data_IF_911500289634
#
_entry.id   IF_911500289634
#
_cell.length_a   1.000
_cell.length_b   1.000
_cell.length_c   1.000
_cell.angle_alpha   90.00
_cell.angle_beta   90.00
_cell.angle_gamma   90.00
#
_symmetry.space_group_name_H-M   'P 1'
#
loop_
_entity.id
_entity.type
_entity.pdbx_description
1 polymer ?
#
# COMPACT_ATOMS: atom_id res chain seq x y z
N UNK A 1 -1.84 21.46 1.62
CA UNK A 1 -1.40 21.86 0.18
C UNK A 1 -2.07 20.75 -0.76
N UNK A 2 -1.99 21.91 -2.13
CA UNK A 2 -2.65 20.95 -3.43
C UNK A 2 -1.52 20.15 -3.70
N UNK A 3 -2.06 19.41 -5.01
CA UNK A 3 -0.80 18.42 -5.16
C UNK A 3 -0.29 18.89 -6.36
N UNK A 4 1.08 18.58 -6.38
CA UNK A 4 1.70 19.47 -7.30
C UNK A 4 1.32 19.31 -8.93
N UNK A 5 0.77 18.29 -9.21
CA UNK A 5 0.53 18.00 -10.78
C UNK A 5 -0.95 17.16 -10.34
N UNK A 6 -2.09 17.75 -11.14
CA UNK A 6 -3.40 16.79 -11.61
C UNK A 6 -3.29 15.34 -11.67
N UNK A 7 -2.30 15.31 -13.02
CA UNK A 7 -2.14 13.52 -13.48
C UNK A 7 -1.18 13.22 -12.97
N UNK A 8 -0.60 12.17 -11.76
CA UNK A 8 0.79 11.53 -11.62
C UNK A 8 1.17 10.61 -12.71
N UNK A 9 2.30 10.89 -13.11
CA UNK A 9 2.67 9.43 -14.12
C UNK A 9 3.74 8.78 -13.53
N UNK A 10 4.47 9.52 -12.22
CA UNK A 10 5.49 8.63 -11.73
C UNK A 10 5.07 7.07 -11.19
N UNK A 11 5.98 6.39 -11.64
CA UNK A 11 5.32 4.70 -11.85
C UNK A 11 5.30 4.08 -10.35
N UNK A 12 6.04 4.67 -8.84
CA UNK A 12 5.94 5.03 -7.77
C UNK A 12 4.33 5.33 -7.12
N UNK A 13 4.21 6.63 -7.75
CA UNK A 13 2.96 7.56 -7.49
C UNK A 13 3.48 8.10 -6.52
N UNK A 14 4.45 8.94 -6.36
CA UNK A 14 5.31 9.93 -5.39
C UNK A 14 4.20 10.71 -5.14
N UNK A 15 3.60 11.05 -3.94
CA UNK A 15 2.39 12.25 -3.87
C UNK A 15 3.35 13.46 -3.67
N UNK A 16 3.97 13.86 -4.72
CA UNK A 16 4.31 15.37 -4.21
C UNK A 16 3.24 16.31 -4.00
N UNK A 17 3.06 17.05 -2.97
CA UNK A 17 2.50 18.55 -3.11
C UNK A 17 2.89 20.01 -3.93
N UNK A 18 2.49 20.98 -4.22
CA UNK A 18 3.25 21.88 -4.54
C UNK A 18 4.60 22.62 -3.27
N UNK A 19 5.71 23.12 -3.83
CA UNK A 19 6.34 23.53 -2.99
C UNK A 19 6.39 24.48 -1.94
N UNK A 20 7.05 24.80 -1.12
CA UNK A 20 6.91 25.86 -0.17
C UNK A 20 7.73 26.52 0.39
N UNK A 21 7.74 27.19 1.09
CA UNK A 21 8.44 28.48 1.92
C UNK A 21 7.83 29.21 3.65
N UNK A 22 7.90 29.01 4.47
CA UNK A 22 7.54 30.47 5.33
C UNK A 22 7.86 31.32 5.12
N UNK A 23 6.92 32.20 5.01
CA UNK A 23 6.93 33.44 5.20
C UNK A 23 7.01 34.40 6.32
N UNK A 24 8.26 35.43 6.15
CA UNK A 24 8.73 36.15 7.38
C UNK A 24 9.21 35.29 8.12
N UNK A 25 9.16 35.74 10.02
CA UNK A 25 9.45 34.90 10.97
C UNK A 25 11.39 34.62 10.54
N UNK A 26 11.93 35.23 9.83
CA UNK A 26 13.31 35.31 9.26
C UNK A 26 13.92 34.50 8.44
N UNK A 27 12.93 33.64 7.82
CA UNK A 27 13.70 32.97 6.46
C UNK A 27 13.39 33.72 5.64
N UNK A 28 15.02 34.35 4.57
CA UNK A 28 15.41 35.10 3.43
C UNK A 28 14.66 34.62 2.17
N UNK A 29 16.04 33.77 1.97
CA UNK A 29 15.77 33.03 0.30
C UNK A 29 14.68 31.84 0.47
N UNK A 30 14.79 31.29 1.64
CA UNK A 30 14.20 29.99 1.96
C UNK A 30 14.90 28.70 1.55
N UNK A 31 16.33 28.82 1.40
CA UNK A 31 17.12 27.97 0.81
C UNK A 31 17.93 27.33 1.38
N UNK A 32 18.25 27.95 2.49
CA UNK A 32 19.38 28.10 3.86
C UNK A 32 18.77 26.61 4.39
N UNK A 33 19.53 25.93 5.11
CA UNK A 33 19.26 24.95 5.97
C UNK A 33 18.61 25.46 7.38
N UNK A 34 18.93 26.85 7.82
CA UNK A 34 17.79 27.80 8.70
C UNK A 34 16.65 27.66 8.04
N UNK A 35 16.82 28.41 6.98
CA UNK A 35 15.30 28.65 6.35
C UNK A 35 14.64 27.34 6.25
N UNK A 36 15.24 26.51 5.63
CA UNK A 36 14.41 24.90 5.27
C UNK A 36 14.03 24.09 6.81
N UNK A 37 14.75 24.70 7.77
CA UNK A 37 13.96 23.77 8.90
C UNK A 37 12.84 24.94 9.77
N UNK A 38 12.87 26.18 9.56
CA UNK A 38 12.27 26.96 10.04
C UNK A 38 10.46 26.88 9.09
N UNK A 39 10.93 26.43 7.77
CA UNK A 39 9.46 25.78 7.09
C UNK A 39 8.75 24.86 7.52
N UNK A 40 9.91 23.49 7.97
CA UNK A 40 9.54 22.02 8.04
C UNK A 40 8.74 22.71 9.52
N UNK A 41 9.34 23.07 10.45
CA UNK A 41 8.70 22.99 11.63
C UNK A 41 7.23 23.89 11.38
N UNK A 42 7.09 24.76 10.65
CA UNK A 42 5.73 25.71 10.44
C UNK A 42 4.77 24.56 9.87
N UNK A 43 5.29 23.89 9.26
CA UNK A 43 4.76 22.69 8.24
C UNK A 43 3.44 21.61 9.47
N UNK A 44 4.87 21.77 10.63
CA UNK A 44 3.88 20.48 11.65
C UNK A 44 3.16 21.52 12.32
N UNK A 45 3.28 22.79 12.64
CA UNK A 45 2.71 23.06 13.46
C UNK A 45 1.33 24.05 13.41
N UNK A 46 0.15 23.36 14.23
CA UNK A 46 -0.97 23.04 14.25
C UNK A 46 -1.78 24.63 14.02
N UNK A 47 -1.05 25.64 14.27
CA UNK A 47 -1.38 26.64 14.18
C UNK A 47 -1.25 28.17 12.76
N UNK A 48 0.06 27.11 11.87
CA UNK A 48 0.16 27.45 10.96
C UNK A 48 -1.23 27.71 9.89
N UNK A 49 -1.33 28.55 9.48
CA UNK A 49 -2.08 29.01 8.63
C UNK A 49 -1.66 28.90 6.42
N UNK A 50 -2.86 28.36 5.64
CA UNK A 50 -2.44 28.19 4.63
C UNK A 50 -1.54 29.65 4.18
N UNK A 51 -2.19 30.61 4.36
CA UNK A 51 -1.36 32.28 4.09
C UNK A 51 0.10 32.45 4.34
N UNK A 52 0.64 31.57 5.47
CA UNK A 52 1.65 32.01 6.21
C UNK A 52 2.70 31.43 5.38
N UNK A 53 2.13 30.27 4.12
CA UNK A 53 2.96 29.93 3.19
C UNK A 53 3.19 30.01 1.86
N UNK A 54 4.45 31.17 1.49
CA UNK A 54 4.73 30.84 -0.16
C UNK A 54 4.31 29.70 -0.97
N UNK A 55 3.89 30.30 -2.25
CA UNK A 55 4.39 28.80 -2.90
C UNK A 55 4.54 29.63 -4.23
N UNK A 56 5.40 29.22 -5.25
CA UNK A 56 6.35 27.50 -5.25
C UNK A 56 6.92 28.36 -3.99
N UNK A 57 8.28 27.56 -3.31
CA UNK A 57 9.28 27.47 -2.27
C UNK A 57 10.32 26.15 -2.38
N UNK A 58 11.23 26.07 -1.63
CA UNK A 58 12.59 25.14 -1.44
C UNK A 58 11.84 23.87 -0.64
N UNK A 59 10.84 23.58 0.21
CA UNK A 59 10.76 22.79 0.37
C UNK A 59 9.68 22.00 -0.26
N UNK A 60 9.61 20.69 -0.49
CA UNK A 60 8.60 20.31 -1.15
C UNK A 60 8.28 18.59 -0.38
N UNK A 61 7.01 19.16 0.20
CA UNK A 61 6.04 18.07 0.94
C UNK A 61 5.63 16.69 0.23
N UNK A 62 5.73 15.64 0.77
CA UNK A 62 5.19 14.85 0.38
C UNK A 62 3.40 14.26 1.31
N UNK A 63 3.05 13.70 0.92
CA UNK A 63 1.80 12.82 1.25
C UNK A 63 2.05 11.19 1.69
N UNK A 64 2.15 10.95 3.03
CA UNK A 64 1.96 9.86 3.17
C UNK A 64 1.19 8.87 3.07
N UNK A 65 1.07 7.94 2.75
CA UNK A 65 -0.68 6.54 2.74
C UNK A 65 -1.08 6.71 3.94
N UNK A 66 -2.38 7.08 4.39
CA UNK A 66 -2.82 6.32 5.74
C UNK A 66 -3.03 4.97 5.95
N UNK A 67 -2.23 4.52 7.23
CA UNK A 67 -1.75 3.52 7.61
C UNK A 67 -0.08 3.07 7.42
N UNK A 68 0.05 3.82 6.96
CA UNK A 68 2.35 4.28 7.06
C UNK A 68 2.53 2.97 6.22
N UNK A 69 3.77 2.32 6.39
CA UNK A 69 4.47 1.75 5.69
C UNK A 69 3.25 -0.42 5.81
N UNK A 70 2.30 -0.37 6.74
CA UNK A 70 1.40 -1.41 6.45
C UNK A 70 0.55 -1.02 5.04
N UNK A 71 0.43 0.57 4.88
CA UNK A 71 -0.37 0.04 3.44
C UNK A 71 0.66 0.34 2.30
N UNK A 72 1.64 0.96 2.02
CA UNK A 72 2.80 1.46 1.33
C UNK A 72 3.61 0.95 1.78
N UNK A 73 4.53 -0.34 1.42
CA UNK A 73 6.36 -0.27 2.01
C UNK A 73 7.39 0.98 1.31
N UNK A 74 7.04 2.36 1.74
CA UNK A 74 7.98 3.57 1.60
C UNK A 74 8.20 4.09 2.06
N UNK A 75 9.85 4.78 1.78
CA UNK A 75 10.37 5.47 2.59
C UNK A 75 9.50 6.51 3.11
N UNK A 76 8.41 7.43 2.51
CA UNK A 76 7.84 8.53 2.65
C UNK A 76 6.61 7.52 4.10
N UNK A 77 6.44 6.87 4.32
CA UNK A 77 5.20 6.08 4.83
C UNK A 77 6.27 5.82 6.36
N UNK A 78 7.55 5.47 6.25
CA UNK A 78 8.27 5.14 7.15
C UNK A 78 8.87 6.00 7.40
N UNK A 79 9.29 7.53 7.54
CA UNK A 79 9.54 8.46 7.79
C UNK A 79 8.12 8.75 9.17
N UNK A 80 7.10 8.41 8.53
CA UNK A 80 6.00 9.11 9.17
C UNK A 80 6.04 8.09 10.61
N UNK A 81 5.75 6.59 10.31
CA UNK A 81 5.71 5.86 11.22
C UNK A 81 6.95 5.56 12.12
N UNK A 82 8.54 6.11 11.97
CA UNK A 82 9.29 6.29 12.84
C UNK A 82 8.78 7.37 13.94
N UNK A 83 8.39 8.74 13.22
CA UNK A 83 7.93 9.75 14.18
C UNK A 83 6.81 9.30 14.90
N UNK A 84 5.79 8.71 14.52
CA UNK A 84 4.87 8.27 15.37
C UNK A 84 4.87 7.11 16.50
N UNK A 85 5.83 6.14 16.10
CA UNK A 85 6.65 5.36 17.16
C UNK A 85 7.44 6.15 18.50
N UNK A 86 7.97 6.86 17.36
CA UNK A 86 8.92 7.47 18.59
C UNK A 86 8.24 8.40 19.63
N UNK A 87 7.24 8.70 19.06
CA UNK A 87 6.02 9.57 20.02
C UNK A 87 5.83 11.46 19.51
N UNK A 88 6.60 11.20 18.45
CA UNK A 88 6.71 13.00 17.56
C UNK A 88 5.24 12.68 17.07
N UNK A 89 5.71 14.26 16.45
CA UNK A 89 3.89 14.04 15.09
C UNK A 89 4.31 13.55 14.00
N UNK A 90 3.47 13.06 13.27
CA UNK A 90 3.47 12.21 12.34
C UNK A 90 4.00 13.25 11.00
N UNK A 91 5.52 13.59 11.20
CA UNK A 91 5.83 14.16 10.12
C UNK A 91 7.88 13.75 10.20
N UNK A 92 8.27 13.60 8.99
CA UNK A 92 9.62 13.78 9.13
C UNK A 92 10.28 14.22 7.86
N UNK A 93 11.98 14.37 7.62
CA UNK A 93 12.62 14.88 7.04
C UNK A 93 13.08 13.57 6.52
N UNK A 94 13.36 13.74 5.14
CA UNK A 94 13.90 12.17 4.22
C UNK A 94 14.95 13.05 3.19
N UNK A 95 16.22 12.67 3.19
CA UNK A 95 17.21 12.87 2.11
C UNK A 95 17.86 11.54 1.87
N UNK A 96 17.98 11.59 0.25
CA UNK A 96 18.54 10.72 -0.08
C UNK A 96 20.40 10.95 -0.14
N UNK A 97 21.03 9.85 0.35
CA UNK A 97 22.78 9.78 0.23
C UNK A 97 23.15 9.29 -1.09
N UNK A 98 24.05 10.31 -1.48
CA UNK A 98 24.64 10.24 -2.10
C UNK A 98 26.15 10.39 -2.89
N UNK A 99 26.75 9.28 -3.18
CA UNK A 99 28.12 9.18 -3.46
C UNK A 99 29.45 10.40 -3.75
N UNK A 100 29.92 10.64 -3.93
CA UNK A 100 30.87 12.05 -3.83
C UNK A 100 30.83 11.69 -5.42
N UNK A 101 30.98 11.17 -6.67
CA UNK A 101 30.68 10.86 -7.77
C UNK A 101 29.46 11.60 -8.32
N UNK A 102 28.56 11.26 -7.60
CA UNK A 102 26.95 11.99 -7.78
C UNK A 102 25.74 10.44 -8.12
N UNK A 103 26.70 9.37 -8.27
CA UNK A 103 25.86 8.20 -8.04
C UNK A 103 24.97 8.11 -6.53
N UNK A 104 23.93 7.30 -6.71
CA UNK A 104 23.08 6.87 -5.28
C UNK A 104 23.77 5.77 -4.66
N UNK A 105 24.11 6.44 -3.72
CA UNK A 105 24.59 5.18 -2.31
C UNK A 105 23.70 4.19 -2.22
N UNK A 106 24.19 2.98 -2.25
CA UNK A 106 23.87 1.38 -1.72
C UNK A 106 24.29 1.02 -0.40
N UNK A 107 23.73 -0.22 -0.55
CA UNK A 107 23.46 -1.05 0.98
C UNK A 107 25.32 -0.84 1.18
N UNK A 108 26.18 -1.34 0.51
CA UNK A 108 27.63 -1.39 1.07
C UNK A 108 28.15 0.07 1.52
N UNK A 109 27.95 1.03 0.32
CA UNK A 109 28.58 2.30 0.99
C UNK A 109 27.37 3.18 2.08
N UNK A 110 26.28 2.63 1.95
CA UNK A 110 25.55 3.13 2.85
C UNK A 110 25.88 2.00 4.42
N UNK A 111 26.84 1.85 4.65
CA UNK A 111 26.76 0.91 5.45
C UNK A 111 27.89 1.41 6.37
N UNK A 112 28.80 2.08 5.72
CA UNK A 112 30.33 2.64 5.93
C UNK A 112 29.63 4.54 6.73
N UNK A 113 28.79 4.86 5.48
CA UNK A 113 28.71 6.13 5.93
C UNK A 113 27.81 5.62 7.68
N UNK A 114 26.88 4.88 7.57
CA UNK A 114 26.14 4.55 9.16
C UNK A 114 27.46 4.36 10.31
N UNK A 115 28.59 3.36 9.73
CA UNK A 115 29.77 3.68 10.41
C UNK A 115 30.76 4.86 10.79
N UNK A 116 30.68 5.87 9.83
CA UNK A 116 31.42 6.75 10.20
C UNK A 116 30.51 7.67 10.52
N UNK A 117 29.37 7.55 11.05
CA UNK A 117 28.50 8.70 11.52
C UNK A 117 28.06 8.52 12.43
N UNK A 118 28.18 7.27 13.21
CA UNK A 118 27.38 6.58 14.63
C UNK A 118 26.07 6.58 14.20
N UNK A 119 25.46 6.42 12.90
CA UNK A 119 23.81 6.31 12.59
C UNK A 119 23.24 4.89 12.61
N UNK A 120 21.84 4.79 13.07
CA UNK A 120 21.42 3.48 13.06
C UNK A 120 20.79 3.63 11.53
N UNK A 121 21.00 2.34 11.08
CA UNK A 121 20.55 1.79 9.92
C UNK A 121 19.34 0.88 10.11
N UNK A 122 18.15 0.50 9.51
CA UNK A 122 17.16 -0.20 9.59
C UNK A 122 16.35 -0.37 8.13
N UNK A 123 15.84 -1.49 7.72
CA UNK A 123 15.21 -1.72 6.57
C UNK A 123 13.75 -1.40 6.77
N UNK A 124 12.66 -1.31 5.97
CA UNK A 124 11.54 -0.95 5.51
C UNK A 124 10.79 -2.30 6.18
N UNK A 125 11.46 -3.70 5.89
CA UNK A 125 11.07 -4.89 5.83
C UNK A 125 11.05 -5.35 7.72
N UNK A 126 11.98 -4.55 8.30
CA UNK A 126 12.00 -4.66 9.52
C UNK A 126 10.78 -4.11 10.49
N UNK A 127 10.62 -3.04 9.53
CA UNK A 127 9.79 -1.77 10.70
C UNK A 127 8.43 -2.17 10.15
N UNK A 128 8.09 -2.95 8.57
CA UNK A 128 6.67 -3.55 8.62
C UNK A 128 6.52 -4.99 9.32
N UNK A 129 7.07 -5.81 9.89
CA UNK A 129 7.33 -6.52 10.39
C UNK A 129 6.90 -6.43 12.17
N UNK A 130 7.87 -5.33 12.17
CA UNK A 130 7.55 -4.77 13.84
C UNK A 130 6.05 -4.18 14.06
N UNK A 131 5.61 -3.41 13.11
CA UNK A 131 4.18 -3.34 13.01
C UNK A 131 3.27 -3.88 12.71
N UNK A 132 3.19 -4.86 12.05
CA UNK A 132 2.41 -6.11 12.03
C UNK A 132 2.33 -6.66 13.21
N UNK A 133 3.31 -6.93 14.03
CA UNK A 133 3.39 -7.82 15.36
C UNK A 133 2.31 -6.77 16.46
N UNK A 134 2.15 -5.39 16.25
CA UNK A 134 1.84 -4.69 17.14
C UNK A 134 0.50 -3.79 16.71
N UNK A 135 0.66 -3.44 15.29
CA UNK A 135 -0.68 -2.67 14.64
C UNK A 135 -1.74 -4.44 13.48
N UNK A 136 -2.57 -3.27 13.35
CA UNK A 136 -3.68 -3.99 12.17
C UNK A 136 -4.22 -2.98 11.57
N UNK A 137 -4.33 -2.89 10.52
CA UNK A 137 -5.53 -2.04 9.66
C UNK A 137 -6.69 -2.23 9.20
N UNK A 138 -6.92 -4.13 9.59
CA UNK A 138 -7.90 -4.69 9.44
C UNK A 138 -8.76 -5.47 10.88
N UNK A 139 -9.42 -5.24 10.86
CA UNK A 139 -10.24 -6.27 11.68
C UNK A 139 -11.65 -7.20 10.75
N UNK A 140 -11.44 -8.29 11.48
CA UNK A 140 -12.49 -9.16 11.16
C UNK A 140 -13.57 -8.95 11.74
N UNK A 141 -14.30 -8.86 10.85
CA UNK A 141 -16.38 -8.55 11.54
C UNK A 141 -17.08 -9.67 11.17
N UNK A 142 -16.84 -10.93 9.57
CA UNK A 142 -17.71 -11.67 9.50
C UNK A 142 -16.79 -13.15 9.24
N UNK A 143 -17.21 -14.35 9.79
CA UNK A 143 -16.83 -15.88 9.74
C UNK A 143 -17.35 -16.64 9.95
N UNK A 144 -17.92 -17.08 8.42
CA UNK A 144 -18.72 -17.86 8.43
C UNK A 144 -18.68 -18.94 6.69
N UNK A 145 -19.63 -20.23 7.15
CA UNK A 145 -19.62 -21.30 6.18
C UNK A 145 -20.40 -20.50 5.32
N UNK A 146 -20.60 -20.58 3.55
CA UNK A 146 -21.68 -20.19 2.57
C UNK A 146 -21.60 -21.39 1.54
N UNK A 147 -22.71 -21.57 0.96
CA UNK A 147 -22.95 -22.15 0.15
C UNK A 147 -22.62 -21.58 -1.32
N UNK A 148 -22.25 -21.60 -2.50
CA UNK A 148 -21.65 -20.69 -3.39
C UNK A 148 -22.37 -21.27 -4.73
N UNK A 149 -22.42 -21.10 -6.01
CA UNK A 149 -22.37 -22.08 -7.17
C UNK A 149 -21.18 -23.09 -7.30
N UNK A 150 -19.79 -22.74 -6.77
CA UNK A 150 -18.96 -23.66 -6.97
C UNK A 150 -18.56 -24.57 -5.64
N UNK A 151 -19.42 -24.42 -4.51
CA UNK A 151 -19.29 -25.18 -3.18
C UNK A 151 -19.31 -24.73 -2.13
N UNK A 152 -19.06 -25.23 -1.17
CA UNK A 152 -19.25 -24.71 0.16
C UNK A 152 -17.97 -24.02 0.20
N UNK A 153 -17.76 -22.92 0.69
CA UNK A 153 -16.55 -21.95 1.15
C UNK A 153 -16.62 -21.08 2.37
N UNK A 154 -16.04 -20.53 2.88
CA UNK A 154 -15.70 -19.86 4.27
C UNK A 154 -15.34 -18.51 3.69
N UNK A 155 -16.45 -17.81 4.22
CA UNK A 155 -16.19 -16.29 3.72
C UNK A 155 -16.06 -15.53 5.05
N UNK A 156 -14.65 -14.69 4.71
CA UNK A 156 -14.63 -14.04 5.74
C UNK A 156 -14.66 -12.66 5.53
N UNK A 157 -15.42 -11.43 6.14
CA UNK A 157 -14.92 -9.77 6.30
C UNK A 157 -13.86 -9.47 6.98
N UNK A 158 -13.56 -8.01 6.17
CA UNK A 158 -12.68 -7.41 6.96
C UNK A 158 -12.95 -5.70 7.17
N UNK A 159 -12.83 -5.47 7.76
CA UNK A 159 -13.49 -3.68 7.75
C UNK A 159 -11.93 -3.26 8.27
N UNK A 160 -11.21 -2.04 7.32
CA UNK A 160 -10.53 -1.65 7.42
C UNK A 160 -10.47 -0.42 8.38
N UNK A 161 -9.53 -0.54 9.36
CA UNK A 161 -9.42 0.56 10.50
C UNK A 161 -9.28 2.16 10.51
N UNK A 162 -8.79 2.49 8.88
CA UNK A 162 -8.48 4.06 8.90
C UNK A 162 -9.76 4.32 7.99
N UNK A 163 -10.76 3.54 7.39
CA UNK A 163 -11.86 3.80 6.99
C UNK A 163 -12.72 2.75 7.07
N UNK A 164 -14.25 3.09 6.44
CA UNK A 164 -15.49 1.92 6.58
C UNK A 164 -15.23 0.87 5.39
N UNK A 165 -13.81 0.81 4.85
CA UNK A 165 -14.02 -0.35 3.68
C UNK A 165 -14.29 -1.32 4.33
N UNK A 166 -14.85 -2.47 3.88
CA UNK A 166 -15.40 -3.79 3.89
C UNK A 166 -13.94 -4.55 2.78
N UNK A 167 -13.60 -5.62 3.02
CA UNK A 167 -12.85 -6.32 2.12
C UNK A 167 -13.08 -7.64 2.32
N UNK A 168 -13.28 -8.80 1.12
CA UNK A 168 -13.60 -10.21 1.80
C UNK A 168 -12.96 -11.12 1.51
N UNK A 169 -12.66 -12.59 1.80
CA UNK A 169 -12.04 -13.61 1.04
C UNK A 169 -13.30 -15.25 1.66
N UNK A 170 -12.78 -15.42 0.32
CA UNK A 170 -13.24 -16.75 0.16
C UNK A 170 -12.30 -17.98 0.21
N UNK A 171 -12.51 -19.01 1.28
CA UNK A 171 -11.44 -19.79 1.28
C UNK A 171 -12.00 -21.25 1.09
N UNK A 172 -11.20 -22.50 0.91
CA UNK A 172 -11.33 -23.64 1.01
C UNK A 172 -10.34 -24.21 1.40
N UNK A 173 -11.07 -25.48 2.54
CA UNK A 173 -9.81 -26.05 3.31
C UNK A 173 -9.12 -25.66 3.83
N UNK A 174 -8.10 -26.31 5.07
CA UNK A 174 -7.46 -25.86 6.03
C UNK A 174 -6.33 -25.52 5.65
N UNK A 175 -5.16 -24.15 6.10
CA UNK A 175 -3.74 -24.15 5.60
C UNK A 175 -2.89 -24.37 6.75
N UNK A 176 -1.61 -24.98 6.62
CA UNK A 176 -0.38 -25.12 8.02
C UNK A 176 0.13 -23.86 6.82
N UNK A 177 1.43 -23.40 8.48
CA UNK A 177 2.37 -22.44 7.75
C UNK A 177 3.22 -23.31 6.53
N UNK A 178 3.50 -24.19 6.15
CA UNK A 178 4.28 -24.65 5.13
C UNK A 178 3.26 -25.09 3.50
N UNK A 179 2.41 -25.01 3.60
CA UNK A 179 0.96 -24.63 2.42
C UNK A 179 1.79 -24.21 1.31
N UNK A 180 2.10 -24.22 0.32
CA UNK A 180 2.30 -22.93 -0.87
C UNK A 180 0.45 -23.02 -1.21
N UNK A 181 -0.10 -22.02 -1.09
CA UNK A 181 -1.94 -22.07 -1.21
C UNK A 181 -1.83 -21.42 -2.66
N UNK A 182 -2.89 -22.08 -3.26
CA UNK A 182 -3.69 -21.39 -4.41
C UNK A 182 -4.37 -20.09 -4.20
N UNK A 183 -3.60 -18.88 -4.31
CA UNK A 183 -4.81 -17.85 -3.87
C UNK A 183 -4.64 -16.86 -5.31
N UNK A 184 -5.72 -16.20 -5.03
CA UNK A 184 -5.84 -15.21 -6.19
C UNK A 184 -6.58 -13.72 -5.72
N UNK A 185 -5.78 -12.75 -5.20
CA UNK A 185 -6.48 -11.71 -5.08
C UNK A 185 -6.90 -10.30 -6.20
N UNK A 186 -7.93 -10.28 -5.93
CA UNK A 186 -8.97 -9.28 -7.26
C UNK A 186 -8.88 -8.02 -6.27
N UNK A 187 -8.70 -6.98 -6.90
CA UNK A 187 -9.01 -5.47 -6.55
C UNK A 187 -10.14 -5.29 -7.30
N UNK A 188 -11.20 -5.02 -7.43
CA UNK A 188 -12.59 -4.82 -7.43
C UNK A 188 -13.61 -3.99 -6.68
N UNK A 189 -14.68 -3.70 -7.15
CA UNK A 189 -15.99 -3.41 -6.52
C UNK A 189 -16.49 -4.28 -5.99
N UNK A 190 -16.73 -4.57 -4.78
CA UNK A 190 -16.91 -5.62 -3.97
C UNK A 190 -18.35 -5.87 -4.07
N UNK A 191 -19.16 -4.81 -4.58
CA UNK A 191 -20.48 -5.26 -4.53
C UNK A 191 -21.09 -5.93 -5.64
N UNK A 192 -20.43 -6.16 -6.89
CA UNK A 192 -21.06 -6.45 -7.90
C UNK A 192 -20.29 -8.37 -8.03
N UNK A 193 -18.75 -8.32 -7.57
CA UNK A 193 -18.27 -9.72 -7.47
C UNK A 193 -18.85 -10.63 -6.81
N UNK A 194 -18.34 -10.02 -5.33
CA UNK A 194 -18.62 -11.30 -4.20
C UNK A 194 -20.43 -11.44 -4.11
N UNK A 195 -21.59 -10.87 -4.68
CA UNK A 195 -22.67 -10.95 -4.20
C UNK A 195 -23.08 -11.92 -5.90
N UNK A 196 -22.09 -11.26 -7.00
CA UNK A 196 -22.83 -12.67 -7.56
C UNK A 196 -22.80 -13.88 -8.29
N UNK A 197 -21.17 -13.98 -7.45
CA UNK A 197 -20.70 -15.53 -6.78
C UNK A 197 -21.59 -16.11 -5.59
N UNK A 198 -22.33 -15.29 -4.83
CA UNK A 198 -22.96 -15.85 -3.76
C UNK A 198 -24.66 -16.00 -4.30
N UNK A 199 -25.37 -15.28 -5.31
CA UNK A 199 -26.45 -15.29 -5.78
C UNK A 199 -26.62 -15.91 -6.89
N UNK A 200 -24.98 -17.10 -7.73
CA UNK A 200 -24.91 -17.66 -8.81
C UNK A 200 -24.99 -16.80 -10.05
N UNK A 201 -24.60 -15.50 -10.06
CA UNK A 201 -24.43 -14.87 -11.58
C UNK A 201 -23.22 -14.70 -11.65
N UNK A 202 -22.46 -14.86 -11.42
CA UNK A 202 -21.15 -14.60 -12.17
C UNK A 202 -21.00 -14.73 -13.05
N UNK A 203 -19.39 -13.93 -13.55
CA UNK A 203 -19.14 -14.01 -14.88
C UNK A 203 -17.97 -15.09 -15.39
N UNK A 204 -18.20 -15.53 -16.40
CA UNK A 204 -17.03 -16.71 -16.52
C UNK A 204 -15.50 -16.59 -15.93
N UNK A 205 -15.32 -16.16 -16.08
CA UNK A 205 -14.01 -15.16 -15.46
C UNK A 205 -13.67 -16.52 -13.86
N UNK A 206 -14.85 -16.25 -12.94
CA UNK A 206 -14.39 -17.18 -12.21
C UNK A 206 -14.37 -18.72 -12.04
N UNK A 207 -15.21 -18.86 -13.02
CA UNK A 207 -15.80 -20.30 -13.30
C UNK A 207 -14.31 -21.14 -13.47
N UNK A 208 -13.18 -20.59 -13.75
CA UNK A 208 -12.10 -21.09 -14.11
C UNK A 208 -10.98 -20.95 -12.62
N UNK A 209 -11.11 -20.33 -11.65
CA UNK A 209 -10.19 -19.62 -10.79
C UNK A 209 -10.92 -20.63 -9.51
N UNK A 210 -12.20 -21.06 -9.71
CA UNK A 210 -12.71 -21.84 -8.41
C UNK A 210 -12.80 -23.31 -8.94
N UNK A 211 -12.57 -23.55 -10.11
CA UNK A 211 -12.34 -25.17 -10.17
C UNK A 211 -10.68 -25.50 -10.46
N UNK A 212 -9.91 -24.26 -10.16
CA UNK A 212 -8.60 -24.98 -9.91
C UNK A 212 -8.62 -24.84 -8.48
N UNK A 213 -9.13 -24.40 -7.41
CA UNK A 213 -9.41 -24.15 -6.36
C UNK A 213 -9.71 -25.47 -5.54
N UNK A 214 -11.04 -25.88 -6.46
CA UNK A 214 -12.02 -27.32 -5.72
C UNK A 214 -10.62 -28.42 -6.73
N UNK A 215 -10.03 -28.24 -7.39
CA UNK A 215 -9.18 -29.34 -7.57
C UNK A 215 -8.38 -29.69 -7.04
N UNK A 216 -7.51 -28.22 -6.21
CA UNK A 216 -6.63 -28.72 -5.28
C UNK A 216 -7.13 -29.07 -3.83
N UNK A 217 -8.21 -28.96 -3.66
CA UNK A 217 -8.92 -29.00 -2.79
C UNK A 217 -8.66 -28.16 -1.39
N UNK A 218 -7.69 -27.37 -1.83
CA UNK A 218 -7.48 -26.23 -0.79
C UNK A 218 -6.80 -24.67 -1.48
N UNK A 219 -7.50 -23.66 -1.28
CA UNK A 219 -7.07 -21.95 -1.63
C UNK A 219 -7.72 -20.77 -1.28
N UNK A 220 -7.84 -19.92 -1.32
CA UNK A 220 -7.91 -18.83 -1.50
C UNK A 220 -8.16 -17.40 -2.62
N UNK A 221 -9.31 -17.15 -2.28
CA UNK A 221 -9.93 -15.78 -3.25
C UNK A 221 -10.46 -14.55 -2.63
N UNK A 222 -9.50 -13.74 -2.53
CA UNK A 222 -9.31 -12.33 -1.75
C UNK A 222 -10.02 -11.11 -2.82
N UNK A 223 -10.71 -10.11 -1.94
CA UNK A 223 -10.83 -9.43 -2.89
C UNK A 223 -11.15 -8.26 -2.04
N UNK A 224 -9.93 -7.27 -2.58
CA UNK A 224 -10.21 -5.51 -1.80
C UNK A 224 -10.78 -4.67 -2.62
N UNK A 225 -11.69 -4.47 -2.02
CA UNK A 225 -12.46 -3.14 -1.94
C UNK A 225 -11.55 -2.20 -2.37
N UNK A 226 -11.49 -1.53 -3.68
CA UNK A 226 -11.45 -0.03 -4.21
C UNK A 226 -12.28 1.02 -3.52
N UNK A 227 -12.27 2.00 -2.87
CA UNK A 227 -12.88 3.14 -2.59
C UNK A 227 -12.26 3.85 -4.47
N UNK A 228 -13.75 3.92 -5.14
CA UNK A 228 -13.83 5.09 -5.92
C UNK A 228 -14.07 6.58 -5.63
N UNK A 229 -13.34 7.71 -5.85
CA UNK A 229 -14.05 8.38 -5.46
C UNK A 229 -15.11 9.23 -6.94
N UNK A 230 -15.78 10.37 -6.75
CA UNK A 230 -16.40 10.36 -7.91
C UNK A 230 -15.49 10.74 -8.95
N UNK A 231 -14.21 11.38 -8.74
CA UNK A 231 -13.11 11.50 -9.80
C UNK A 231 -13.12 10.30 -10.60
N UNK A 232 -12.75 9.19 -10.04
CA UNK A 232 -11.98 8.16 -10.53
C UNK A 232 -13.22 7.26 -11.29
N UNK A 233 -14.62 7.67 -10.82
CA UNK A 233 -15.11 6.79 -11.75
C UNK A 233 -15.59 8.07 -13.14
N UNK A 234 -15.62 9.67 -13.07
CA UNK A 234 -15.59 10.22 -13.89
C UNK A 234 -14.47 9.57 -15.00
N UNK A 235 -13.11 9.34 -14.31
CA UNK A 235 -11.98 9.13 -15.40
C UNK A 235 -12.19 7.75 -15.90
N UNK A 236 -13.21 6.93 -15.30
CA UNK A 236 -13.39 5.44 -15.88
C UNK A 236 -14.64 5.46 -16.66
N UNK A 237 -15.35 6.29 -16.72
CA UNK A 237 -16.50 6.28 -17.74
C UNK A 237 -15.53 7.61 -19.15
N UNK A 238 -14.51 8.49 -18.94
CA UNK A 238 -13.96 8.91 -20.36
C UNK A 238 -13.13 7.68 -20.27
N UNK A 239 -12.36 6.75 -19.64
CA UNK A 239 -11.23 5.80 -20.57
C UNK A 239 -12.18 4.81 -21.48
N UNK A 240 -13.43 4.46 -21.44
CA UNK A 240 -14.28 4.00 -22.24
C UNK A 240 -14.38 4.21 -23.69
N UNK A 241 -14.53 5.65 -23.83
CA UNK A 241 -14.57 6.02 -25.34
C UNK A 241 -13.21 6.09 -26.22
N UNK A 242 -11.98 5.97 -25.09
CA UNK A 242 -10.72 5.99 -25.91
C UNK A 242 -9.54 4.65 -26.01
N UNK A 243 -10.58 3.58 -26.01
CA UNK A 243 -9.98 2.29 -26.54
C UNK A 243 -8.39 1.93 -25.16
N UNK A 244 -7.61 2.76 -24.33
CA UNK A 244 -6.83 2.97 -23.68
C UNK A 244 -7.76 2.38 -22.33
N UNK A 245 -6.39 1.78 -21.75
CA UNK A 245 -6.29 1.39 -20.43
C UNK A 245 -7.35 0.91 -19.75
N UNK A 246 -7.04 -0.48 -19.70
CA UNK A 246 -7.90 -1.54 -18.47
C UNK A 246 -7.36 -0.92 -17.34
N UNK A 247 -7.90 -0.74 -16.31
CA UNK A 247 -7.77 0.20 -15.08
C UNK A 247 -6.05 -0.83 -14.38
N UNK A 248 -5.29 -0.33 -14.51
CA UNK A 248 -3.81 -1.06 -13.68
C UNK A 248 -4.21 -0.97 -11.97
N UNK A 249 -3.94 -2.81 -12.10
CA UNK A 249 -4.60 -2.81 -10.35
C UNK A 249 -3.97 -1.98 -9.63
N UNK A 250 -4.24 -0.61 -9.15
CA UNK A 250 -3.59 -0.46 -7.81
C UNK A 250 -2.87 -1.18 -6.54
N UNK A 251 -1.03 -1.32 -7.18
CA UNK A 251 -0.55 -1.82 -6.09
C UNK A 251 -0.76 -1.71 -4.84
N UNK A 252 -1.13 -0.60 -4.91
CA UNK A 252 -1.57 0.33 -3.37
C UNK A 252 -2.01 -0.37 -2.04
N UNK A 253 -3.42 -0.90 -2.25
CA UNK A 253 -3.79 -2.36 -1.60
C UNK A 253 -3.21 -3.07 -1.01
N UNK A 254 -1.70 -3.64 -1.18
CA UNK A 254 -1.11 -4.77 -1.41
C UNK A 254 -1.33 -5.34 0.23
N UNK A 255 -0.74 -4.12 0.72
CA UNK A 255 -0.82 -4.21 2.33
C UNK A 255 -1.85 -4.55 2.80
N UNK A 256 -2.86 -4.42 2.52
CA UNK A 256 -3.91 -4.92 2.95
C UNK A 256 -4.56 -6.52 2.85
N UNK A 257 -3.72 -6.52 1.51
CA UNK A 257 -4.23 -7.89 1.23
C UNK A 257 -3.21 -8.53 1.97
N UNK A 258 -1.94 -8.79 1.94
CA UNK A 258 -0.98 -9.15 2.81
C UNK A 258 -1.08 -9.53 3.88
N UNK A 259 -1.96 -8.37 5.22
CA UNK A 259 -2.45 -8.82 5.73
C UNK A 259 -3.83 -9.84 6.30
N UNK A 260 -4.81 -9.37 5.58
CA UNK A 260 -5.56 -10.44 5.21
C UNK A 260 -5.18 -12.11 5.26
N UNK A 261 -4.07 -12.26 4.20
CA UNK A 261 -3.39 -13.60 3.79
C UNK A 261 -2.63 -14.14 5.32
N UNK A 262 -2.20 -13.17 6.00
CA UNK A 262 -1.42 -13.55 7.35
C UNK A 262 -2.49 -13.72 8.33
N UNK A 263 -3.87 -13.16 8.54
CA UNK A 263 -4.83 -13.26 9.52
C UNK A 263 -5.63 -14.91 8.66
N UNK A 264 -5.42 -15.10 7.69
CA UNK A 264 -5.72 -16.48 7.56
C UNK A 264 -4.74 -17.47 7.53
N UNK A 265 -3.13 -17.39 7.68
CA UNK A 265 -2.56 -18.41 8.15
C UNK A 265 -1.72 -18.87 6.84
N UNK A 266 -1.97 -18.14 5.92
CA UNK A 266 -1.01 -18.40 4.51
C UNK A 266 0.33 -17.50 4.33
N UNK A 267 1.32 -18.25 4.63
CA UNK A 267 2.64 -17.22 4.09
C UNK A 267 3.25 -17.92 2.40
N UNK A 268 2.98 -19.09 2.45
CA UNK A 268 3.74 -19.26 1.21
C UNK A 268 2.60 -19.55 0.06
N UNK A 269 3.10 -18.55 -1.11
CA UNK A 269 1.62 -17.81 -2.15
C UNK A 269 1.58 -18.79 -3.43
N UNK A 270 1.17 -19.77 -4.13
CA UNK A 270 0.94 -19.62 -5.13
C UNK A 270 -0.13 -19.17 -5.82
N UNK A 271 0.57 -17.92 -6.54
CA UNK A 271 -0.49 -16.94 -7.22
C UNK A 271 -1.10 -16.94 -8.54
N UNK A 272 -2.76 -17.32 -8.55
CA UNK A 272 -3.44 -17.27 -9.45
C UNK A 272 -3.29 -15.98 -10.59
N UNK A 273 -2.86 -15.69 -11.03
CA UNK A 273 -2.56 -14.74 -12.24
C UNK A 273 -2.13 -15.42 -13.83
N UNK A 274 -3.27 -14.47 -14.58
CA UNK A 274 -2.83 -14.56 -16.35
C UNK A 274 -1.68 -13.00 -16.97
N UNK A 275 -1.45 -12.33 -15.64
CA UNK A 275 -0.78 -11.68 -16.03
C UNK A 275 0.99 -11.81 -15.57
N UNK A 276 1.72 -11.09 -16.37
CA UNK A 276 3.45 -11.43 -16.41
C UNK A 276 3.57 -11.39 -15.12
N UNK A 277 4.69 -11.57 -14.72
CA UNK A 277 5.42 -12.03 -13.12
C UNK A 277 5.20 -10.65 -12.52
N UNK A 278 5.02 -9.94 -11.63
CA UNK A 278 5.55 -8.28 -11.45
C UNK A 278 5.98 -8.94 -10.22
N UNK A 279 7.64 -8.64 -9.91
CA UNK A 279 8.37 -8.58 -8.75
C UNK A 279 7.45 -7.81 -7.71
N UNK A 280 7.17 -8.21 -6.95
CA UNK A 280 6.46 -7.17 -5.32
C UNK A 280 7.61 -7.31 -4.30
N UNK A 281 8.29 -6.19 -4.20
CA UNK A 281 9.14 -5.39 -3.39
C UNK A 281 8.12 -5.50 -1.86
N UNK A 282 9.42 -6.01 -1.24
CA UNK A 282 8.31 -5.46 0.59
C UNK A 282 7.25 -6.69 1.37
N UNK A 283 7.31 -8.21 0.14
CA UNK A 283 6.59 -9.04 0.81
C UNK A 283 6.97 -9.78 2.09
N UNK A 284 8.32 -10.09 2.13
CA UNK A 284 8.82 -10.40 3.00
C UNK A 284 8.23 -9.87 4.58
N UNK A 285 8.48 -8.97 4.41
CA UNK A 285 7.99 -7.90 5.92
C UNK A 285 6.56 -8.24 6.52
N UNK A 286 5.86 -8.58 5.49
CA UNK A 286 4.53 -9.37 5.93
C UNK A 286 4.99 -11.05 6.31
N UNK A 287 5.58 -11.53 6.30
CA UNK A 287 5.93 -12.73 6.26
C UNK A 287 5.34 -13.58 5.11
N UNK A 288 5.02 -12.77 3.90
CA UNK A 288 4.68 -13.75 2.69
C UNK A 288 5.94 -13.98 1.53
N UNK A 289 5.91 -15.55 0.81
CA UNK A 289 6.49 -15.29 -0.09
C UNK A 289 5.92 -15.93 -1.45
N UNK A 290 6.11 -15.45 -2.72
CA UNK A 290 5.68 -15.95 -3.85
C UNK A 290 6.55 -17.23 -3.96
N UNK A 291 6.10 -18.65 -4.09
CA UNK A 291 6.59 -19.34 -5.24
C UNK A 291 6.75 -19.89 -6.25
N UNK A 292 5.51 -19.87 -6.67
CA UNK A 292 4.90 -19.89 -7.50
C UNK A 292 3.74 -19.12 -8.16
N UNK A 293 3.86 -18.80 -9.83
CA UNK A 293 2.67 -18.57 -10.36
C UNK A 293 2.09 -19.25 -11.38
N UNK A 294 0.48 -19.48 -10.90
CA UNK A 294 -0.29 -20.34 -11.75
C UNK A 294 -1.22 -19.65 -12.41
N UNK A 295 -1.56 -20.10 -14.11
CA UNK A 295 -2.11 -18.84 -14.78
C UNK A 295 -3.94 -20.12 -14.88
N UNK A 296 -4.50 -19.26 -15.18
CA UNK A 296 -6.52 -19.83 -15.39
C UNK A 296 -6.99 -19.75 -16.55
#
# INVERSE_FOLDING_TARGET
LEKMVPNNTDPLETAFTVSVDLKGNGVTSGISASDRAKTVQALVDKNTKPDDLQKPGHVFPLIAKDGGVLRRTGHTEAAIDFARLAGFKSAGVIVEIMNDDGTMSRLPELMDVAHKFNLKIVSIEDLVAYRMKNDSLINKIFDEDVDTQFGNYRLRGYKQTNNDQIHMALTLGDFSETDSVLTRINSSVIDNDVTKILSGTNEKRYDKIFEKINKEGKGAVIFINQNQSPDDIIKKLKSFNNNEDRPKIDFKDFGIGAQILHDLGISNINLLSNSEQIYRVGLSGYGLSIEKHTSY
#
